data_IF_529481242297
#
_entry.id   IF_529481242297
#
_cell.length_a   1.000
_cell.length_b   1.000
_cell.length_c   1.000
_cell.angle_alpha   90.00
_cell.angle_beta   90.00
_cell.angle_gamma   90.00
#
_symmetry.space_group_name_H-M   'P 1'
#
loop_
_entity.id
_entity.type
_entity.pdbx_description
1 polymer ?
#
# COMPACT_ATOMS: atom_id res chain seq x y z
N UNK A 1 -8.48 -13.23 -1.07
CA UNK A 1 -7.58 -13.34 -0.47
C UNK A 1 -6.23 -13.57 -1.17
N UNK A 2 -4.86 -12.95 -0.74
CA UNK A 2 -3.59 -13.35 -1.14
C UNK A 2 -3.02 -13.64 -0.31
N UNK A 3 -2.16 -14.87 -1.03
CA UNK A 3 -0.92 -15.56 0.06
C UNK A 3 0.34 -14.78 -0.06
N UNK A 4 1.19 -15.93 0.98
CA UNK A 4 2.30 -15.24 1.19
C UNK A 4 3.20 -15.45 0.17
N UNK A 5 4.42 -14.64 -0.18
CA UNK A 5 5.00 -14.54 -1.55
C UNK A 5 4.13 -14.09 -2.89
N UNK A 6 2.53 -13.47 -2.97
CA UNK A 6 2.54 -13.10 -3.77
C UNK A 6 2.80 -11.84 -4.06
N UNK A 7 2.84 -11.69 -5.59
CA UNK A 7 3.32 -9.99 -5.91
C UNK A 7 2.17 -8.87 -5.91
N UNK A 8 1.57 -7.67 -5.02
CA UNK A 8 0.48 -7.09 -5.28
C UNK A 8 1.47 -5.85 -5.43
N UNK A 9 0.39 -5.02 -6.08
CA UNK A 9 0.32 -3.08 -6.61
C UNK A 9 -0.43 -2.66 -5.64
N UNK A 10 0.12 -1.45 -4.70
CA UNK A 10 -0.91 -0.60 -4.09
C UNK A 10 -1.14 -0.17 -5.11
N UNK A 11 -3.00 0.45 -5.02
CA UNK A 11 -3.51 1.24 -5.58
C UNK A 11 -2.75 2.44 -6.26
N UNK A 12 -3.28 3.37 -7.19
CA UNK A 12 -2.69 4.96 -7.54
C UNK A 12 -3.32 5.21 -6.51
N UNK A 13 -3.08 6.89 -6.34
CA UNK A 13 -3.32 7.46 -4.84
C UNK A 13 -4.44 8.27 -5.78
N UNK A 14 -4.92 8.53 -7.09
CA UNK A 14 -5.75 8.88 -7.59
C UNK A 14 -7.16 7.56 -7.57
N UNK A 15 -7.17 6.53 -7.33
CA UNK A 15 -7.97 5.43 -6.96
C UNK A 15 -7.91 5.05 -5.52
N UNK A 16 -7.43 5.36 -4.75
CA UNK A 16 -7.34 5.69 -2.74
C UNK A 16 -8.48 7.15 -3.17
N UNK A 17 -8.02 8.04 -3.59
CA UNK A 17 -8.48 9.25 -3.27
C UNK A 17 -10.48 9.28 -3.36
N UNK A 18 -10.46 8.67 -4.98
CA UNK A 18 -11.56 8.12 -5.11
C UNK A 18 -13.05 7.46 -4.41
N UNK A 19 -12.41 6.67 -3.83
CA UNK A 19 -13.25 5.42 -2.91
C UNK A 19 -12.71 6.00 -1.42
N UNK A 20 -12.25 6.81 -1.20
CA UNK A 20 -12.20 7.39 0.28
C UNK A 20 -12.67 8.50 0.14
N UNK A 21 -13.35 9.43 -1.12
CA UNK A 21 -13.97 10.44 -1.04
C UNK A 21 -15.46 10.48 -1.20
N UNK A 22 -16.28 9.12 -1.37
CA UNK A 22 -17.69 9.03 -1.53
C UNK A 22 -17.70 8.00 -0.85
N UNK A 23 -18.46 7.98 0.51
CA UNK A 23 -18.64 9.53 0.92
C UNK A 23 -17.85 9.83 2.08
N UNK A 24 -17.27 10.89 2.31
CA UNK A 24 -16.54 12.08 3.38
C UNK A 24 -15.47 11.04 3.63
N UNK A 25 -14.26 10.98 3.19
CA UNK A 25 -13.30 11.01 4.17
C UNK A 25 -13.40 11.76 5.42
N UNK A 26 -13.52 11.10 6.92
CA UNK A 26 -13.15 11.60 7.57
C UNK A 26 -11.18 12.03 7.95
N UNK A 27 -10.96 12.71 7.11
CA UNK A 27 -9.58 13.23 7.52
C UNK A 27 -9.94 13.36 9.16
N UNK A 28 -8.92 12.68 9.67
CA UNK A 28 -8.36 13.08 10.79
C UNK A 28 -7.17 13.45 10.83
N UNK A 29 -6.63 14.58 10.88
CA UNK A 29 -5.45 14.66 10.84
C UNK A 29 -4.89 14.65 9.05
N UNK A 30 -3.85 13.77 9.34
CA UNK A 30 -3.26 13.26 8.05
C UNK A 30 -3.39 11.69 7.59
N UNK A 31 -4.33 11.43 8.14
CA UNK A 31 -5.24 10.32 8.10
C UNK A 31 -6.79 10.16 6.73
N UNK A 32 -6.72 9.89 5.81
CA UNK A 32 -7.37 9.04 5.29
C UNK A 32 -8.17 7.91 5.61
N UNK A 33 -9.65 7.76 6.42
CA UNK A 33 -10.46 6.83 6.99
C UNK A 33 -11.38 6.63 6.33
N UNK A 34 -11.29 4.99 6.12
CA UNK A 34 -12.66 4.23 5.24
C UNK A 34 -12.93 3.16 6.71
N UNK A 35 -14.42 3.09 7.28
CA UNK A 35 -14.27 2.56 8.06
C UNK A 35 -13.32 2.21 9.50
N UNK A 36 -12.45 1.36 10.09
CA UNK A 36 -11.72 1.34 10.74
C UNK A 36 -9.88 1.31 10.36
N UNK A 37 -10.22 1.49 9.34
CA UNK A 37 -8.50 1.48 8.39
C UNK A 37 -7.99 2.65 7.99
N UNK A 38 -6.91 3.24 8.48
CA UNK A 38 -6.59 4.59 8.09
C UNK A 38 -4.91 4.31 7.16
N UNK A 39 -5.24 5.31 6.10
CA UNK A 39 -4.59 5.51 5.08
C UNK A 39 -3.80 6.73 5.16
N UNK A 40 -2.87 6.40 5.22
CA UNK A 40 -2.04 8.09 6.11
C UNK A 40 -0.99 8.05 4.88
N UNK A 41 -0.98 10.23 5.04
CA UNK A 41 0.31 11.16 4.17
C UNK A 41 1.40 9.77 3.75
N UNK A 42 2.24 9.36 4.84
CA UNK A 42 3.01 8.75 5.01
C UNK A 42 2.79 7.30 3.96
N UNK A 43 2.00 7.08 3.96
CA UNK A 43 1.68 5.88 2.46
C UNK A 43 1.40 6.41 1.19
N UNK A 44 1.29 7.35 0.69
CA UNK A 44 1.22 7.75 -0.60
C UNK A 44 2.46 7.50 -1.21
N UNK A 45 3.49 7.71 -0.89
CA UNK A 45 5.14 7.62 -2.04
C UNK A 45 4.89 5.80 -2.21
N UNK A 46 4.08 5.00 -1.70
CA UNK A 46 3.98 3.40 -2.34
C UNK A 46 3.05 3.43 -3.07
N UNK A 47 2.19 4.24 -3.35
CA UNK A 47 0.86 4.19 -4.26
C UNK A 47 1.35 3.91 -5.70
N UNK A 48 0.82 3.12 -6.37
CA UNK A 48 1.03 2.79 -7.80
C UNK A 48 2.48 1.75 -7.87
N UNK A 49 3.03 1.15 -6.80
CA UNK A 49 3.92 0.46 -6.83
C UNK A 49 4.07 -1.11 -6.42
N UNK A 50 4.61 -1.74 -6.43
CA UNK A 50 4.87 -3.05 -6.20
C UNK A 50 5.76 -3.42 -5.21
N UNK A 51 4.74 -4.44 -4.88
CA UNK A 51 5.40 -5.47 -3.23
C UNK A 51 4.84 -6.64 -3.11
N UNK A 52 5.82 -7.72 -2.26
CA UNK A 52 5.63 -8.80 -2.46
C UNK A 52 4.48 -8.90 -0.63
N UNK A 53 3.73 -9.90 -0.72
CA UNK A 53 2.97 -10.36 0.39
C UNK A 53 4.22 -10.88 1.48
N UNK A 54 4.51 -10.54 2.70
CA UNK A 54 5.02 -10.71 3.93
C UNK A 54 4.29 -11.84 4.49
N UNK A 55 3.00 -11.86 5.39
CA UNK A 55 2.15 -11.89 6.02
C UNK A 55 1.10 -11.19 5.98
N UNK A 56 0.52 -12.01 6.77
CA UNK A 56 -1.36 -11.07 7.10
C UNK A 56 -1.77 -11.67 8.46
N UNK A 57 -2.57 -10.63 8.75
CA UNK A 57 -3.59 -11.08 10.07
C UNK A 57 -5.04 -10.44 9.76
N UNK A 58 -6.18 -11.09 10.71
CA UNK A 58 -7.70 -10.51 10.33
C UNK A 58 -7.66 -9.34 11.62
N UNK A 59 -8.18 -8.53 11.25
CA UNK A 59 -8.76 -7.29 12.37
C UNK A 59 -10.14 -6.90 11.39
N UNK A 60 -11.26 -7.82 11.37
CA UNK A 60 -12.07 -7.08 10.81
C UNK A 60 -12.32 -7.24 9.31
N UNK A 61 -11.13 -7.33 8.40
CA UNK A 61 -10.74 -7.25 7.20
C UNK A 61 -9.58 -7.99 7.44
N UNK A 62 -9.14 -8.39 6.22
CA UNK A 62 -7.79 -8.71 6.03
C UNK A 62 -6.46 -7.90 5.82
N UNK A 63 -5.00 -7.65 6.94
CA UNK A 63 -4.21 -6.83 6.94
C UNK A 63 -3.36 -7.76 6.09
N UNK A 64 -2.37 -6.97 5.33
CA UNK A 64 -0.96 -7.17 4.80
C UNK A 64 0.01 -6.69 5.06
N UNK A 65 1.09 -7.40 5.57
CA UNK A 65 2.25 -6.79 5.98
C UNK A 65 3.40 -7.15 4.46
N UNK A 66 3.74 -5.99 4.18
CA UNK A 66 4.31 -6.08 2.37
C UNK A 66 5.96 -6.15 2.74
N UNK A 67 6.68 -6.82 1.69
CA UNK A 67 8.32 -6.96 1.75
C UNK A 67 8.53 -5.89 -0.06
N UNK A 68 9.82 -5.36 0.14
CA UNK A 68 10.15 -5.02 -1.01
C UNK A 68 10.79 -6.40 -1.52
N UNK A 69 11.37 -6.69 -3.29
CA UNK A 69 11.51 -7.69 -3.62
C UNK A 69 13.19 -7.67 -3.00
N UNK A 70 13.56 -6.61 -2.19
CA UNK A 70 15.43 -7.47 -1.62
C UNK A 70 15.08 -8.01 -0.10
N UNK A 71 13.51 -7.75 0.09
CA UNK A 71 12.76 -8.49 1.28
C UNK A 71 13.06 -7.77 2.35
N UNK A 72 13.12 -6.37 2.01
CA UNK A 72 12.62 -4.99 3.35
C UNK A 72 11.32 -5.22 3.86
N UNK A 73 10.72 -5.07 5.00
CA UNK A 73 9.60 -4.93 4.90
C UNK A 73 9.06 -3.40 5.15
N UNK A 74 7.93 -2.98 4.52
CA UNK A 74 7.36 -1.63 4.69
C UNK A 74 6.99 -1.14 6.14
N UNK A 75 7.03 -0.11 6.59
CA UNK A 75 6.99 0.43 7.87
C UNK A 75 5.54 0.08 8.45
N UNK A 76 4.43 -0.13 7.32
CA UNK A 76 2.98 -0.04 7.10
C UNK A 76 2.30 -1.30 6.44
N UNK A 77 0.77 -1.10 7.08
CA UNK A 77 0.38 -2.82 6.70
C UNK A 77 -1.12 -1.86 5.74
N UNK A 78 -1.53 -2.70 5.03
CA UNK A 78 -2.42 -2.61 3.79
C UNK A 78 -3.72 -3.28 3.56
N UNK A 79 -5.13 -2.88 3.58
CA UNK A 79 -6.21 -3.36 3.60
C UNK A 79 -6.19 -4.35 2.46
N UNK A 80 -6.46 -5.50 2.16
CA UNK A 80 -6.90 -5.80 0.66
C UNK A 80 -7.65 -4.89 -0.41
N UNK A 81 -8.15 -4.44 -0.18
CA UNK A 81 -9.09 -3.23 -1.51
C UNK A 81 -7.92 -2.37 -1.92
N UNK A 82 -7.09 -2.19 -0.71
CA UNK A 82 -5.72 -1.20 -1.41
C UNK A 82 -4.87 -1.31 -2.31
N UNK A 83 -4.92 -2.89 -2.94
CA UNK A 83 -4.27 -3.53 -3.72
C UNK A 83 -4.89 -3.58 -5.29
N UNK A 84 -4.30 -3.78 -6.07
CA UNK A 84 -4.82 -3.62 -7.29
C UNK A 84 -4.58 -5.27 -7.68
N UNK A 85 -5.26 -6.54 -8.47
CA UNK A 85 -5.37 -7.63 -9.36
C UNK A 85 -4.26 -7.27 -10.32
N UNK A 86 -2.72 -7.37 -10.34
CA UNK A 86 -2.10 -7.63 -11.28
C UNK A 86 -2.05 -8.17 -12.27
N UNK A 87 -2.91 -8.29 -13.73
CA UNK A 87 -2.96 -8.43 -14.87
C UNK A 87 -1.46 -8.57 -15.67
N UNK A 88 -0.44 -9.72 -14.81
CA UNK A 88 0.35 -10.61 -16.09
C UNK A 88 1.54 -9.30 -16.92
N UNK A 89 0.93 -7.90 -17.05
CA UNK A 89 2.43 -7.07 -17.04
C UNK A 89 2.37 -5.96 -16.09
N UNK A 90 3.70 -5.93 -15.52
CA UNK A 90 4.28 -4.76 -14.61
C UNK A 90 5.62 -5.29 -14.71
N UNK A 91 6.49 -4.32 -14.58
CA UNK A 91 7.65 -3.61 -14.30
C UNK A 91 8.31 -3.74 -13.06
N UNK A 92 9.27 -4.49 -12.81
CA UNK A 92 10.28 -4.66 -11.88
C UNK A 92 10.79 -3.47 -11.60
N UNK A 93 11.40 -2.64 -10.47
CA UNK A 93 11.74 -1.89 -9.67
C UNK A 93 13.67 -2.44 -9.84
N UNK A 94 14.29 -1.26 -10.07
CA UNK A 94 15.71 -1.46 -9.61
C UNK A 94 16.43 -0.77 -8.45
N UNK A 95 17.18 -0.72 -7.68
CA UNK A 95 17.60 0.01 -6.40
C UNK A 95 17.84 1.48 -6.03
N UNK A 96 17.65 2.35 -7.36
CA UNK A 96 17.65 3.80 -7.42
C UNK A 96 16.22 4.03 -7.07
N UNK A 97 14.84 3.36 -7.69
CA UNK A 97 13.93 3.25 -7.04
C UNK A 97 13.46 3.34 -5.89
N UNK A 98 14.25 2.46 -5.22
CA UNK A 98 14.47 2.27 -3.71
C UNK A 98 15.03 3.19 -3.08
N UNK A 99 16.29 3.52 -3.45
CA UNK A 99 16.62 5.22 -2.54
C UNK A 99 15.82 6.11 -2.83
N UNK A 100 15.37 6.52 -3.87
CA UNK A 100 14.52 7.43 -3.94
C UNK A 100 13.10 7.39 -3.09
N UNK A 101 12.90 6.30 -2.94
CA UNK A 101 11.57 6.03 -1.96
C UNK A 101 12.16 6.51 -0.22
N UNK A 102 13.35 6.04 0.18
CA UNK A 102 13.93 6.10 1.55
C UNK A 102 13.90 7.83 1.80
N UNK A 103 14.56 8.19 0.71
CA UNK A 103 14.97 10.23 0.92
C UNK A 103 13.30 10.19 0.76
N UNK A 104 12.45 10.20 0.02
CA UNK A 104 11.19 10.97 0.23
C UNK A 104 10.19 10.73 1.74
N UNK A 105 11.05 9.21 2.31
CA UNK A 105 10.00 9.19 4.23
C UNK A 105 10.66 10.37 4.88
N UNK A 106 11.79 10.60 4.74
CA UNK A 106 12.40 11.74 5.81
C UNK A 106 12.44 12.95 5.56
N UNK A 107 11.52 13.32 4.68
CA UNK A 107 11.54 14.53 4.48
C UNK A 107 9.56 15.32 5.12
#
# INVERSE_FOLDING_TARGET
MYQIGDKVRIRSLKDMRCEFETPSPQYCGNALIFGYIHFIKSMIPYCGKEFFIKDFYFCNHNIYRLETNCGRELPFAFAEYMFERCGKNVREYTEEDLEELDNQLWV
#
